data_IF_354205193323
#
_entry.id   IF_354205193323
#
_cell.length_a   1.000
_cell.length_b   1.000
_cell.length_c   1.000
_cell.angle_alpha   90.00
_cell.angle_beta   90.00
_cell.angle_gamma   90.00
#
_symmetry.space_group_name_H-M   'P 1'
#
loop_
_entity.id
_entity.type
_entity.pdbx_description
1 polymer ?
#
# COMPACT_ATOMS: atom_id res chain seq x y z
N UNK A 1 -18.44 2.39 0.75
CA UNK A 1 -16.92 2.62 1.12
C UNK A 1 -16.26 1.21 0.57
N UNK A 2 -15.22 1.48 -1.15
CA UNK A 2 -14.62 -0.18 -1.03
C UNK A 2 -13.39 -0.18 -0.88
N UNK A 3 -13.10 -0.34 0.48
CA UNK A 3 -11.50 -0.33 0.60
C UNK A 3 -11.41 -1.68 0.74
N UNK A 4 -10.20 -1.93 0.26
CA UNK A 4 -10.09 -3.38 0.39
C UNK A 4 -8.51 -3.27 0.57
N UNK A 5 -8.12 -4.39 1.70
CA UNK A 5 -6.72 -4.66 2.21
C UNK A 5 -6.59 -6.34 1.81
N UNK A 6 -5.38 -6.34 1.53
CA UNK A 6 -4.60 -7.71 1.11
C UNK A 6 -3.32 -7.75 2.30
N UNK A 7 -3.69 -9.21 2.43
CA UNK A 7 -2.95 -9.46 3.41
C UNK A 7 -1.87 -10.90 2.78
N UNK A 8 -1.11 -10.82 3.71
CA UNK A 8 0.11 -12.20 3.36
C UNK A 8 -0.15 -13.54 3.39
N UNK A 9 -1.56 -14.04 4.10
CA UNK A 9 -1.76 -15.04 4.39
C UNK A 9 -2.58 -15.24 2.65
N UNK A 10 -2.94 -14.16 2.24
CA UNK A 10 -3.72 -14.66 0.99
C UNK A 10 -5.32 -14.44 1.39
N UNK A 11 -5.57 -13.60 2.56
CA UNK A 11 -7.02 -13.69 2.78
C UNK A 11 -6.99 -11.47 2.12
N UNK A 12 -8.15 -11.49 1.94
CA UNK A 12 -8.77 -9.65 1.80
C UNK A 12 -9.90 -9.96 2.69
N UNK A 13 -9.70 -8.46 2.79
CA UNK A 13 -10.62 -7.48 3.86
C UNK A 13 -11.47 -6.21 3.57
N UNK A 14 -12.64 -5.72 3.91
CA UNK A 14 -12.85 -4.63 3.60
C UNK A 14 -12.57 -3.75 4.68
N UNK A 15 -11.81 -4.33 5.76
CA UNK A 15 -11.77 -3.78 7.20
C UNK A 15 -10.02 -3.98 7.56
N UNK A 16 -9.69 -3.12 8.34
CA UNK A 16 -8.29 -3.07 8.52
C UNK A 16 -7.81 -3.82 9.61
N UNK A 17 -7.15 -5.25 9.32
CA UNK A 17 -6.65 -6.34 10.91
C UNK A 17 -5.43 -5.70 11.03
N UNK A 18 -5.34 -5.31 12.08
CA UNK A 18 -3.90 -4.40 12.76
C UNK A 18 -3.11 -5.85 13.32
N UNK A 19 -3.22 -7.16 13.37
CA UNK A 19 -3.06 -8.47 13.54
C UNK A 19 -2.40 -9.03 12.85
N UNK A 20 -3.01 -8.71 11.43
CA UNK A 20 -2.23 -9.41 9.81
C UNK A 20 -1.25 -8.35 9.46
N UNK A 21 -0.58 -8.78 8.45
CA UNK A 21 0.71 -8.33 7.24
C UNK A 21 -0.10 -7.97 5.97
N UNK A 22 -0.13 -6.72 5.91
CA UNK A 22 -0.35 -6.21 4.57
C UNK A 22 0.75 -6.56 3.41
N UNK A 23 0.24 -7.38 2.60
CA UNK A 23 1.50 -7.92 1.45
C UNK A 23 0.58 -8.02 0.01
N UNK A 24 0.95 -7.39 -0.78
CA UNK A 24 0.90 -7.48 -2.27
C UNK A 24 1.81 -7.08 -3.27
N UNK A 25 2.00 -8.03 -4.19
CA UNK A 25 3.44 -7.84 -5.34
C UNK A 25 3.27 -7.24 -6.41
N UNK A 26 1.38 -7.85 -7.11
CA UNK A 26 0.93 -6.84 -8.05
C UNK A 26 0.09 -5.77 -8.25
N UNK A 27 -0.10 -5.17 -6.68
CA UNK A 27 -1.28 -4.06 -6.96
C UNK A 27 -0.92 -3.39 -5.63
N UNK A 28 -1.69 -2.70 -5.29
CA UNK A 28 -1.77 -2.24 -3.76
C UNK A 28 -2.58 -3.04 -2.89
N UNK A 29 -1.49 -2.90 -2.02
CA UNK A 29 -2.05 -4.24 -1.01
C UNK A 29 -3.28 -3.53 0.23
N UNK A 30 -3.11 -1.93 0.39
CA UNK A 30 -4.35 -1.38 1.31
C UNK A 30 -4.91 -0.24 0.05
N UNK A 31 -5.87 -0.06 -0.12
CA UNK A 31 -7.11 0.76 -1.02
C UNK A 31 -7.92 1.06 -0.02
N UNK A 32 -7.87 2.59 0.07
CA UNK A 32 -8.61 2.94 0.72
C UNK A 32 -9.62 4.23 -0.54
N UNK A 33 -10.77 3.75 -0.49
CA UNK A 33 -11.63 4.25 -1.69
C UNK A 33 -12.30 5.97 -1.31
N UNK A 34 -11.48 7.20 -2.08
CA UNK A 34 -11.53 8.39 -1.62
C UNK A 34 -10.35 8.86 -0.99
N UNK A 35 -9.11 8.07 -0.43
CA UNK A 35 -8.11 8.49 0.13
C UNK A 35 -7.04 8.25 -0.34
N UNK A 36 -6.16 6.93 -0.59
CA UNK A 36 -5.08 6.55 -1.13
C UNK A 36 -4.98 4.95 -1.34
N UNK A 37 -3.97 4.78 -2.21
CA UNK A 37 -3.61 3.83 -2.56
C UNK A 37 -2.08 2.94 -2.04
N UNK A 38 -2.10 2.02 -1.51
CA UNK A 38 -0.62 2.18 -0.57
C UNK A 38 -0.41 0.02 -1.24
N UNK A 39 1.04 0.33 -1.37
CA UNK A 39 1.56 -0.88 -1.48
C UNK A 39 2.89 -1.42 -0.64
N UNK A 40 2.28 -2.85 0.28
CA UNK A 40 3.01 -2.99 0.83
C UNK A 40 3.78 -4.52 0.41
N UNK A 41 5.05 -4.80 0.93
CA UNK A 41 5.66 -6.00 0.65
C UNK A 41 6.08 -6.67 2.58
N UNK A 42 5.56 -7.79 2.93
CA UNK A 42 6.38 -8.14 4.11
C UNK A 42 6.09 -7.28 5.28
N UNK A 43 4.67 -6.23 5.14
CA UNK A 43 4.21 -5.16 6.00
C UNK A 43 4.74 -4.10 6.05
N UNK A 44 5.54 -4.20 5.29
CA UNK A 44 6.17 -2.61 5.60
C UNK A 44 5.92 -1.71 3.76
N UNK A 45 5.70 -0.68 3.51
CA UNK A 45 5.61 0.22 2.04
C UNK A 45 7.04 -0.40 1.30
N UNK A 46 6.55 -1.10 0.43
CA UNK A 46 7.28 -1.40 -1.09
C UNK A 46 6.83 -1.12 -2.10
N UNK A 47 7.68 -0.50 -3.03
CA UNK A 47 7.22 -0.71 -4.32
C UNK A 47 8.78 -0.12 -5.39
N UNK A 48 9.15 -0.94 -6.07
CA UNK A 48 10.20 -1.16 -7.11
C UNK A 48 9.92 -0.24 -7.77
N UNK A 49 8.90 -0.07 -8.71
CA UNK A 49 8.84 0.55 -9.78
C UNK A 49 7.69 1.80 -10.03
N UNK A 50 7.92 2.19 -9.11
CA UNK A 50 6.97 3.69 -8.63
C UNK A 50 6.50 4.14 -7.30
N UNK A 51 5.87 4.88 -6.71
CA UNK A 51 5.40 5.06 -5.54
C UNK A 51 4.65 4.18 -5.20
N UNK A 52 5.13 4.23 -3.96
CA UNK A 52 4.41 2.93 -3.00
C UNK A 52 3.06 3.61 -2.04
N UNK A 53 2.60 4.85 -2.21
CA UNK A 53 1.60 5.77 -2.07
C UNK A 53 1.05 6.30 -2.80
N UNK A 54 -0.28 6.10 -3.15
CA UNK A 54 -0.55 7.80 -4.55
C UNK A 54 -2.06 7.93 -3.41
N UNK A 55 -2.01 9.06 -3.39
CA UNK A 55 -2.87 9.95 -2.64
C UNK A 55 -3.71 10.45 -3.49
N UNK A 56 -5.59 10.75 -3.74
CA UNK A 56 -6.10 11.35 -4.55
C UNK A 56 -6.01 12.77 -4.57
N UNK A 57 -5.25 13.32 -3.95
CA UNK A 57 -4.75 14.76 -4.11
C UNK A 57 -3.57 14.99 -4.67
N UNK A 58 -2.99 13.88 -5.66
CA UNK A 58 -2.05 13.28 -6.25
C UNK A 58 -0.56 13.52 -5.40
N UNK A 59 -0.42 13.69 -4.71
CA UNK A 59 0.89 13.61 -3.68
C UNK A 59 0.89 12.23 -3.89
N UNK A 60 2.53 12.09 -4.16
CA UNK A 60 3.09 10.49 -4.17
C UNK A 60 3.86 10.44 -3.34
N UNK A 61 4.30 9.02 -2.86
CA UNK A 61 5.58 8.72 -1.77
C UNK A 61 5.86 7.73 -1.98
N UNK A 62 7.48 7.65 -2.17
CA UNK A 62 8.36 6.62 -2.51
C UNK A 62 8.88 5.78 -1.53
N UNK A 63 8.71 4.69 -1.22
CA UNK A 63 9.03 4.08 -0.50
C UNK A 63 9.81 2.16 -0.89
N UNK A 64 10.64 2.09 -0.72
CA UNK A 64 11.58 0.68 -0.98
C UNK A 64 11.97 -0.44 0.30
N UNK A 65 11.51 -1.24 0.81
CA UNK A 65 12.00 -1.84 1.91
C UNK A 65 11.68 -1.22 3.12
N UNK A 66 10.30 -0.69 2.87
CA UNK A 66 10.35 0.10 4.53
C UNK A 66 11.37 1.66 4.65
N UNK A 67 12.29 1.74 3.58
CA UNK A 67 12.98 3.44 3.53
C UNK A 67 12.33 3.82 2.74
N UNK A 68 11.60 5.55 2.88
CA UNK A 68 11.48 6.66 2.60
C UNK A 68 12.41 7.30 1.22
N UNK A 69 12.35 6.78 0.09
CA UNK A 69 12.80 7.90 -1.31
C UNK A 69 12.39 9.15 -1.36
N UNK A 70 13.19 9.84 -1.58
CA UNK A 70 12.65 11.53 -2.02
C UNK A 70 11.84 11.46 -3.16
N UNK A 71 11.41 12.29 -3.58
CA UNK A 71 9.86 12.71 -4.06
C UNK A 71 10.90 12.45 -5.46
N UNK A 72 10.01 11.74 -6.52
CA UNK A 72 10.61 11.64 -7.77
C UNK A 72 9.46 12.04 -8.90
N UNK A 73 8.99 13.78 -8.59
CA UNK A 73 8.18 14.12 -9.24
C UNK A 73 8.56 14.15 -10.89
#
# INVERSE_FOLDING_TARGET
MNDQYFYKDGTTSDELDSDKVLHRLDGPACIEDGFAEAWFKDGVRHRDNGPAVIYKNGKKEWWVNGKRLPDQE
#
